data_IF_215251817150
#
_entry.id   IF_215251817150
#
_cell.length_a   1.000
_cell.length_b   1.000
_cell.length_c   1.000
_cell.angle_alpha   90.00
_cell.angle_beta   90.00
_cell.angle_gamma   90.00
#
_symmetry.space_group_name_H-M   'P 1'
#
loop_
_entity.id
_entity.type
_entity.pdbx_description
1 polymer ?
#
# COMPACT_ATOMS: atom_id res chain seq x y z
N UNK A 1 -27.84 56.88 -9.66
CA UNK A 1 -27.50 55.56 -10.71
C UNK A 1 -26.69 53.98 -9.70
N UNK A 2 -27.02 53.36 -10.15
CA UNK A 2 -25.86 51.81 -9.97
C UNK A 2 -26.21 51.65 -8.63
N UNK A 3 -26.27 50.80 -7.58
CA UNK A 3 -26.07 49.23 -7.79
C UNK A 3 -24.51 49.02 -6.80
N UNK A 4 -24.39 47.82 -6.18
CA UNK A 4 -24.92 46.79 -5.70
C UNK A 4 -24.08 46.36 -4.80
N UNK A 5 -24.09 46.25 -3.49
CA UNK A 5 -24.25 44.48 -2.76
C UNK A 5 -23.48 44.35 -1.91
N UNK A 6 -23.42 44.22 -0.85
CA UNK A 6 -23.32 42.91 0.00
C UNK A 6 -22.03 41.50 -0.42
N UNK A 7 -21.17 41.26 0.57
CA UNK A 7 -20.58 40.08 0.36
C UNK A 7 -19.81 40.06 1.98
N UNK A 8 -20.41 39.85 3.05
CA UNK A 8 -19.85 39.04 3.71
C UNK A 8 -19.06 37.75 4.32
N UNK A 9 -18.53 38.05 5.15
CA UNK A 9 -18.02 37.16 6.19
C UNK A 9 -17.38 36.05 5.97
N UNK A 10 -16.13 36.46 5.11
CA UNK A 10 -15.17 34.80 5.24
C UNK A 10 -14.27 34.76 6.46
N UNK A 11 -14.26 34.84 7.17
CA UNK A 11 -13.41 34.75 8.41
C UNK A 11 -13.50 33.61 9.94
N UNK A 12 -14.12 32.94 9.45
CA UNK A 12 -14.30 31.56 10.13
C UNK A 12 -14.48 29.89 9.54
N UNK A 13 -13.79 29.52 8.92
CA UNK A 13 -13.74 28.17 8.47
C UNK A 13 -12.42 27.61 7.97
N UNK A 14 -11.48 27.60 8.78
CA UNK A 14 -10.30 27.02 8.92
C UNK A 14 -9.85 26.43 10.33
N UNK A 15 -10.35 26.02 11.19
CA UNK A 15 -10.29 25.44 12.76
C UNK A 15 -10.84 24.21 11.94
N UNK A 16 -10.21 23.18 11.77
CA UNK A 16 -10.26 21.49 11.95
C UNK A 16 -9.64 20.88 10.84
N UNK A 17 -8.22 20.70 11.25
CA UNK A 17 -7.03 20.21 10.78
C UNK A 17 -6.22 20.45 12.27
N UNK A 18 -6.09 20.60 13.42
CA UNK A 18 -5.13 19.77 14.21
C UNK A 18 -4.82 18.42 14.83
N UNK A 19 -3.68 17.83 14.13
CA UNK A 19 -3.71 16.38 14.37
C UNK A 19 -3.71 16.00 13.28
N UNK A 20 -2.77 16.20 12.08
CA UNK A 20 -2.54 14.90 11.10
C UNK A 20 -1.28 14.08 12.12
N UNK A 21 -1.19 12.96 12.45
CA UNK A 21 -0.44 12.38 13.48
C UNK A 21 0.78 11.99 12.81
N UNK A 22 2.23 12.15 12.78
CA UNK A 22 2.97 11.99 11.89
C UNK A 22 3.30 10.41 11.20
N UNK A 23 2.31 10.02 10.07
CA UNK A 23 2.43 9.06 9.42
C UNK A 23 3.55 9.01 8.89
N UNK A 24 4.65 7.98 9.14
CA UNK A 24 5.42 7.61 8.50
C UNK A 24 5.32 7.01 7.10
N UNK A 25 5.65 7.23 5.81
CA UNK A 25 5.20 7.14 4.64
C UNK A 25 7.16 5.89 4.58
N UNK A 26 6.61 4.86 3.83
CA UNK A 26 7.50 4.23 3.20
C UNK A 26 7.71 4.00 1.37
N UNK A 27 8.65 3.86 1.15
CA UNK A 27 8.64 2.88 -0.16
C UNK A 27 9.35 1.77 -0.56
N UNK A 28 9.41 0.84 -0.95
CA UNK A 28 10.05 -0.51 -1.30
C UNK A 28 10.17 -0.72 -2.29
N UNK A 29 11.65 -0.85 -3.45
CA UNK A 29 11.41 -1.61 -3.84
C UNK A 29 11.75 -3.26 -4.23
N UNK A 30 10.90 -3.56 -4.99
CA UNK A 30 10.77 -5.39 -4.49
C UNK A 30 11.29 -5.91 -6.16
N UNK A 31 11.80 -7.15 -5.44
CA UNK A 31 12.60 -8.02 -6.74
C UNK A 31 12.40 -9.18 -6.27
N UNK A 32 11.72 -9.84 -7.13
CA UNK A 32 11.15 -11.01 -6.87
C UNK A 32 12.14 -11.88 -7.14
N UNK A 33 12.06 -13.16 -6.03
CA UNK A 33 12.87 -14.59 -5.71
C UNK A 33 12.44 -15.22 -6.49
N UNK A 34 11.49 -15.80 -6.77
CA UNK A 34 10.74 -16.56 -8.12
C UNK A 34 9.97 -16.16 -8.97
N UNK A 35 10.65 -16.96 -10.00
CA UNK A 35 9.23 -16.86 -11.16
C UNK A 35 7.53 -17.32 -11.23
N UNK A 36 7.11 -17.18 -12.04
CA UNK A 36 5.69 -17.58 -12.55
C UNK A 36 5.03 -16.72 -11.35
N UNK A 37 4.52 -15.56 -11.17
CA UNK A 37 4.19 -14.33 -10.38
C UNK A 37 4.04 -13.31 -10.82
N UNK A 38 3.36 -12.06 -10.84
CA UNK A 38 3.47 -10.67 -11.19
C UNK A 38 3.76 -10.17 -9.79
N UNK A 39 4.87 -9.39 -9.58
CA UNK A 39 5.20 -8.80 -8.05
C UNK A 39 5.29 -6.77 -9.02
N UNK A 40 4.65 -6.09 -8.06
CA UNK A 40 5.19 -4.67 -8.40
C UNK A 40 6.30 -4.04 -7.88
N UNK A 41 6.48 -3.80 -8.81
CA UNK A 41 8.42 -2.99 -8.73
C UNK A 41 8.38 -1.98 -7.75
N UNK A 42 7.50 -1.40 -7.36
CA UNK A 42 7.69 -0.38 -6.15
C UNK A 42 6.33 -0.81 -5.46
N UNK A 43 6.46 -0.38 -3.96
CA UNK A 43 5.20 -0.34 -3.17
C UNK A 43 5.65 0.80 -1.84
N UNK A 44 4.61 1.52 -2.44
CA UNK A 44 4.83 2.51 -1.18
C UNK A 44 3.50 2.51 -0.49
N UNK A 45 3.61 2.71 0.57
CA UNK A 45 2.73 2.63 2.10
C UNK A 45 3.19 3.85 3.19
N UNK A 46 1.73 4.36 3.85
CA UNK A 46 1.69 5.34 4.53
C UNK A 46 1.26 3.87 5.97
N UNK A 47 1.80 3.82 7.03
CA UNK A 47 2.23 3.26 8.61
C UNK A 47 1.22 3.72 9.20
N UNK A 48 -0.07 3.59 9.77
CA UNK A 48 -0.37 4.45 10.98
C UNK A 48 -0.16 3.37 12.08
N UNK A 49 0.22 4.34 13.27
CA UNK A 49 0.12 3.41 14.44
C UNK A 49 -1.31 2.91 14.98
N UNK A 50 -0.48 1.50 15.59
CA UNK A 50 -1.85 0.35 16.15
C UNK A 50 -3.38 -0.31 15.77
N UNK A 51 -3.48 0.34 14.52
CA UNK A 51 -4.47 -0.85 13.84
C UNK A 51 -5.01 -0.27 12.63
N UNK A 52 -4.60 -0.65 11.38
CA UNK A 52 -5.55 -1.58 10.90
C UNK A 52 -5.58 -1.22 9.33
N UNK A 53 -5.02 0.40 9.26
CA UNK A 53 -4.94 0.79 7.74
C UNK A 53 -4.26 1.05 7.23
N UNK A 54 -3.56 0.58 6.31
CA UNK A 54 -2.19 1.25 5.54
C UNK A 54 -2.75 1.83 4.42
N UNK A 55 -2.43 2.70 3.43
CA UNK A 55 -2.83 2.53 2.30
C UNK A 55 -1.16 2.41 1.24
N UNK A 56 -2.13 1.14 0.19
CA UNK A 56 -0.60 1.19 -0.55
C UNK A 56 -1.08 2.07 -2.01
N UNK A 57 0.18 3.08 -1.93
CA UNK A 57 0.14 3.96 -3.49
C UNK A 57 0.49 3.04 -3.90
N UNK A 58 -0.15 2.51 -5.10
CA UNK A 58 -0.31 1.55 -6.23
C UNK A 58 1.23 1.94 -7.07
N UNK A 59 1.82 0.69 -7.39
CA UNK A 59 2.88 0.57 -8.55
C UNK A 59 2.17 1.18 -9.86
N UNK A 60 2.61 2.22 -10.14
CA UNK A 60 2.61 2.48 -11.56
C UNK A 60 1.36 3.19 -11.72
N UNK A 61 0.13 2.98 -11.17
CA UNK A 61 -1.41 3.59 -11.82
C UNK A 61 -2.09 3.57 -10.81
N UNK A 62 -2.08 4.88 -10.14
CA UNK A 62 -3.39 5.33 -9.97
C UNK A 62 -4.86 5.42 -8.76
N UNK A 63 -4.57 4.78 -8.03
CA UNK A 63 -5.64 4.27 -7.08
C UNK A 63 -4.89 3.49 -5.56
N UNK A 64 -4.96 4.19 -4.30
CA UNK A 64 -4.35 3.92 -3.06
C UNK A 64 -5.50 2.61 -3.16
N UNK A 65 -4.81 1.27 -2.45
CA UNK A 65 -5.04 0.04 -2.29
C UNK A 65 -5.27 0.02 -0.70
N UNK A 66 -6.71 -0.35 0.14
CA UNK A 66 -6.68 -0.12 1.01
C UNK A 66 -5.38 -1.13 2.11
N UNK A 67 -4.92 -1.72 2.80
CA UNK A 67 -3.55 -2.43 3.53
C UNK A 67 -4.37 -3.01 4.94
N UNK A 68 -4.55 -4.22 5.26
CA UNK A 68 -4.84 -4.66 6.62
C UNK A 68 -3.64 -4.49 7.19
N UNK A 69 -2.51 -3.64 7.81
CA UNK A 69 -1.63 -4.21 8.38
C UNK A 69 -2.49 -4.17 10.04
N UNK A 70 -1.00 -5.34 10.59
CA UNK A 70 -0.80 -5.65 11.92
C UNK A 70 0.52 -5.78 12.22
N UNK A 71 0.65 -5.02 13.88
CA UNK A 71 2.17 -5.18 14.57
C UNK A 71 2.17 -6.39 15.20
N UNK A 72 3.38 -7.35 14.33
CA UNK A 72 3.91 -8.75 15.15
C UNK A 72 4.89 -8.24 16.09
N UNK A 73 5.35 -7.56 16.35
CA UNK A 73 6.69 -7.10 16.95
C UNK A 73 6.78 -5.89 16.71
N UNK A 74 7.53 -5.01 18.20
CA UNK A 74 8.05 -3.56 18.10
C UNK A 74 8.86 -2.86 16.73
N UNK A 75 9.17 -4.05 15.96
CA UNK A 75 9.91 -3.50 14.74
C UNK A 75 9.53 -4.20 13.68
N UNK A 76 8.17 -5.10 13.56
CA UNK A 76 7.68 -5.71 12.46
C UNK A 76 6.16 -6.15 12.19
N UNK A 77 5.54 -5.56 11.09
CA UNK A 77 4.48 -5.31 11.00
C UNK A 77 4.06 -6.27 9.56
N UNK A 78 3.26 -7.05 9.87
CA UNK A 78 2.27 -7.96 8.70
C UNK A 78 1.30 -7.32 7.91
N UNK A 79 1.49 -7.06 6.66
CA UNK A 79 0.45 -6.44 5.56
C UNK A 79 -0.32 -7.51 4.59
N UNK A 80 -1.15 -7.27 4.43
CA UNK A 80 -1.94 -8.27 3.72
C UNK A 80 -3.41 -7.20 2.65
N UNK A 81 -2.56 -7.79 1.49
CA UNK A 81 -3.91 -6.84 0.51
C UNK A 81 -4.37 -7.45 -0.64
N UNK A 82 -5.22 -7.02 -1.74
CA UNK A 82 -5.75 -7.67 -2.47
C UNK A 82 -5.52 -6.80 -3.53
N UNK A 83 -5.01 -6.53 -4.51
CA UNK A 83 -4.83 -6.53 -6.01
C UNK A 83 -5.69 -6.78 -7.27
N UNK A 84 -6.79 -6.04 -7.65
CA UNK A 84 -7.22 -6.27 -8.69
C UNK A 84 -6.60 -6.25 -10.01
N UNK A 85 -7.32 -7.28 -10.73
CA UNK A 85 -7.07 -7.12 -12.63
C UNK A 85 -6.61 -6.30 -13.38
N UNK A 86 -7.25 -5.29 -13.24
CA UNK A 86 -7.31 -3.95 -13.74
C UNK A 86 -5.82 -3.29 -13.48
N UNK A 87 -4.99 -3.50 -12.59
CA UNK A 87 -4.23 -3.07 -12.00
C UNK A 87 -2.85 -4.26 -12.20
N UNK A 88 -2.66 -4.67 -12.85
CA UNK A 88 -1.73 -5.85 -12.98
C UNK A 88 -1.89 -6.11 -14.83
N UNK A 89 -1.51 -4.81 -15.85
CA UNK A 89 -1.60 -4.89 -16.82
C UNK A 89 -0.62 -5.61 -17.85
N UNK A 90 0.40 -6.51 -16.95
CA UNK A 90 1.62 -7.72 -17.78
C UNK A 90 1.16 -9.34 -17.16
N UNK A 91 0.22 -9.40 -16.23
CA UNK A 91 0.18 -10.54 -15.51
C UNK A 91 -0.45 -11.44 -17.20
N UNK A 92 0.18 -12.30 -17.32
CA UNK A 92 -0.41 -13.54 -18.24
C UNK A 92 -1.51 -14.02 -17.75
N UNK A 93 -2.87 -14.06 -19.14
CA UNK A 93 -4.16 -14.36 -18.64
C UNK A 93 -4.84 -15.58 -18.34
N UNK A 94 -3.78 -16.63 -18.46
CA UNK A 94 -3.80 -18.23 -17.42
C UNK A 94 -4.38 -17.97 -15.92
N UNK A 95 -3.47 -16.31 -15.58
CA UNK A 95 -3.52 -16.32 -13.81
C UNK A 95 -3.93 -14.93 -13.59
N UNK A 96 -5.18 -15.05 -14.43
CA UNK A 96 -6.41 -14.18 -13.90
C UNK A 96 -7.39 -14.94 -13.53
N UNK A 97 -7.46 -14.28 -12.12
CA UNK A 97 -8.55 -14.54 -11.02
C UNK A 97 -9.38 -13.68 -10.93
N UNK A 98 -10.49 -13.36 -11.68
CA UNK A 98 -11.32 -12.30 -11.18
C UNK A 98 -11.58 -11.83 -10.07
N UNK A 99 -11.34 -12.58 -8.43
CA UNK A 99 -10.96 -12.24 -7.36
C UNK A 99 -9.89 -11.65 -6.93
N UNK A 100 -8.74 -11.24 -7.91
CA UNK A 100 -7.49 -10.59 -7.56
C UNK A 100 -6.62 -11.25 -6.71
N UNK A 101 -5.56 -10.60 -7.53
CA UNK A 101 -4.29 -11.18 -6.19
C UNK A 101 -3.94 -11.02 -4.60
N UNK A 102 -3.70 -12.25 -4.11
CA UNK A 102 -3.68 -11.72 -2.88
C UNK A 102 -2.29 -11.52 -2.32
N UNK A 103 -1.60 -10.30 -1.91
CA UNK A 103 -0.61 -10.07 -1.02
C UNK A 103 -0.63 -10.57 -0.01
N UNK A 104 1.05 -10.45 0.64
CA UNK A 104 1.01 -11.01 2.33
C UNK A 104 2.78 -10.51 2.34
N UNK A 105 2.62 -8.98 3.32
CA UNK A 105 4.14 -8.32 3.40
C UNK A 105 4.54 -9.06 4.67
N UNK A 106 5.96 -9.05 5.17
CA UNK A 106 6.38 -8.61 6.57
C UNK A 106 7.65 -7.89 6.05
N UNK A 107 6.48 -6.37 6.67
CA UNK A 107 7.84 -5.58 6.49
C UNK A 107 8.40 -4.99 8.30
N UNK A 108 10.12 -5.26 7.93
CA UNK A 108 11.02 -4.64 9.44
C UNK A 108 11.00 -3.18 9.59
N UNK A 109 10.88 -2.30 9.77
CA UNK A 109 11.12 -0.73 10.65
C UNK A 109 12.48 -0.18 10.71
N UNK A 110 12.86 -1.26 11.62
CA UNK A 110 14.22 -1.23 12.24
C UNK A 110 15.31 -1.90 10.70
N UNK A 111 15.32 -1.98 10.04
CA UNK A 111 15.89 -2.57 8.90
C UNK A 111 15.52 -2.26 7.18
N UNK A 112 14.55 -1.70 7.35
CA UNK A 112 14.06 -1.30 6.54
C UNK A 112 13.57 -2.39 5.13
N UNK A 113 13.52 -3.82 5.44
CA UNK A 113 13.50 -4.18 4.69
C UNK A 113 11.95 -5.29 4.45
N UNK A 114 11.53 -5.09 3.21
CA UNK A 114 9.95 -6.12 3.26
C UNK A 114 10.60 -7.51 2.64
N UNK A 115 9.75 -8.39 2.97
CA UNK A 115 9.40 -10.01 2.04
C UNK A 115 8.13 -9.75 1.93
N UNK A 116 7.96 -9.84 0.77
CA UNK A 116 6.61 -10.31 -0.24
C UNK A 116 6.52 -11.55 -0.62
N UNK A 117 5.00 -12.08 -0.23
CA UNK A 117 4.17 -13.24 -0.72
C UNK A 117 3.50 -13.45 -1.87
N UNK A 118 3.11 -14.18 -2.86
CA UNK A 118 1.90 -14.00 -3.53
C UNK A 118 1.16 -15.11 -3.00
N UNK A 119 -0.33 -15.14 -2.30
CA UNK A 119 -0.84 -16.02 -2.04
C UNK A 119 -1.79 -16.77 -3.30
N UNK A 120 -1.01 -17.35 -3.66
CA UNK A 120 -2.19 -18.05 -4.81
C UNK A 120 -3.35 -19.07 -4.32
N UNK A 121 -4.31 -19.16 -5.08
CA UNK A 121 -5.45 -20.11 -4.66
C UNK A 121 -5.05 -21.28 -5.30
N UNK A 122 -3.91 -22.09 -6.00
CA UNK A 122 -3.98 -23.61 -6.51
C UNK A 122 -2.85 -23.85 -6.65
N UNK A 123 -2.27 -24.42 -5.53
CA UNK A 123 -2.07 -26.26 -5.28
C UNK A 123 -1.14 -25.85 -3.89
N UNK A 124 -1.87 -27.52 -3.40
CA UNK A 124 -1.26 -27.95 -1.95
C UNK A 124 -0.44 -28.32 -2.21
N UNK A 125 0.84 -28.12 -3.15
CA UNK A 125 1.62 -28.68 -3.65
C UNK A 125 3.18 -27.34 -3.81
N UNK A 126 2.57 -26.67 -4.25
CA UNK A 126 3.43 -25.44 -4.63
C UNK A 126 3.98 -24.69 -3.59
N UNK A 127 5.30 -24.01 -4.11
CA UNK A 127 5.75 -23.13 -2.99
C UNK A 127 4.88 -21.88 -3.29
N UNK A 128 4.89 -21.11 -2.12
CA UNK A 128 4.29 -19.73 -2.54
C UNK A 128 5.31 -18.78 -3.13
N UNK A 129 5.26 -18.32 -4.13
CA UNK A 129 6.09 -17.23 -4.46
C UNK A 129 6.34 -15.79 -3.76
N UNK A 130 7.77 -15.49 -4.09
CA UNK A 130 8.11 -14.62 -3.15
C UNK A 130 8.79 -13.42 -3.33
N UNK A 131 8.86 -12.57 -3.06
CA UNK A 131 9.50 -11.42 -3.10
C UNK A 131 10.25 -10.65 -1.78
N UNK A 132 11.69 -9.86 -2.29
CA UNK A 132 11.84 -9.53 -1.28
C UNK A 132 12.10 -7.62 -2.03
N UNK A 133 12.37 -6.54 -0.83
CA UNK A 133 12.79 -5.31 -1.31
C UNK A 133 12.94 -4.60 -0.37
N UNK A 134 13.88 -3.50 -0.53
CA UNK A 134 14.39 -2.45 0.24
C UNK A 134 13.45 -1.30 0.68
N UNK A 135 13.67 -1.06 1.13
CA UNK A 135 12.79 0.00 1.86
C UNK A 135 13.54 1.58 2.19
N UNK A 136 12.93 2.96 2.01
CA UNK A 136 13.26 3.66 2.71
C UNK A 136 12.11 4.67 3.33
N UNK A 137 12.36 5.59 3.94
CA UNK A 137 11.60 6.43 4.76
C UNK A 137 11.65 7.33 4.34
N UNK A 138 10.35 7.63 3.35
CA UNK A 138 9.62 9.20 2.91
C UNK A 138 9.59 9.87 4.08
N UNK A 139 10.29 11.05 4.60
CA UNK A 139 9.94 12.24 5.70
C UNK A 139 8.63 12.90 4.91
N UNK A 140 7.82 13.53 5.72
CA UNK A 140 7.04 14.25 5.81
C UNK A 140 7.43 15.86 5.26
#
# INVERSE_FOLDING_TARGET
MLFCGRFALVGAFFAFFSAIAQANTYTCQIEALTDGFWFPKEVSFVLQDDEGNGLLLGAQEGAPIPVKSYRRSSATYLMDWTVNEALRPNEPAHDMDRRGKRYRALFNVKRLRMSLQVLGYNTLNSSPSRGTGDCILLDP
#
